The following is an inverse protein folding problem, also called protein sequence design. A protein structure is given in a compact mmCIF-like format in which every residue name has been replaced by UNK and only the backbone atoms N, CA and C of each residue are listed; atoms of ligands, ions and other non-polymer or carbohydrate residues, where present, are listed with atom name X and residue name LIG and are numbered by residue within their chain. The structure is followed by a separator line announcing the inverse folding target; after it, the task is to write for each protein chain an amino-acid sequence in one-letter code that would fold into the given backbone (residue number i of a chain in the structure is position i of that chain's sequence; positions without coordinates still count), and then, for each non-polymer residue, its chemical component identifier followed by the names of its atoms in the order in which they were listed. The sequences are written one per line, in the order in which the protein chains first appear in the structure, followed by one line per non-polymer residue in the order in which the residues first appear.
data_IF_672672320992
#
_entry.id   IF_672672320992
#
_cell.length_a   1.000
_cell.length_b   1.000
_cell.length_c   1.000
_cell.angle_alpha   90.00
_cell.angle_beta   90.00
_cell.angle_gamma   90.00
#
_symmetry.space_group_name_H-M   'P 1'
#
loop_
_entity.id
_entity.type
_entity.pdbx_description
1 polymer ?
#
# COMPACT_ATOMS: atom_id res chain seq x y z
N UNK A 1 29.53 1.39 -15.31
CA UNK A 1 28.89 0.26 -14.67
C UNK A 1 27.93 1.16 -13.99
N UNK A 2 26.29 0.52 -14.18
CA UNK A 2 25.50 0.63 -13.79
C UNK A 2 25.19 0.39 -12.39
N UNK A 3 25.37 1.40 -11.26
CA UNK A 3 24.71 1.00 -9.83
C UNK A 3 23.22 0.64 -10.23
N UNK A 4 23.11 -0.68 -9.79
CA UNK A 4 21.78 -1.19 -9.67
C UNK A 4 21.55 -0.39 -8.71
N UNK A 5 19.97 -0.27 -9.20
CA UNK A 5 19.20 0.85 -7.62
C UNK A 5 18.93 -0.31 -6.72
N UNK A 6 19.35 -0.25 -5.72
CA UNK A 6 19.10 -1.02 -4.63
C UNK A 6 18.19 -1.11 -3.63
N UNK A 7 16.86 -1.98 -4.12
CA UNK A 7 15.03 -1.21 -3.68
C UNK A 7 15.44 -2.62 -2.70
N UNK A 8 15.52 -2.95 -1.82
CA UNK A 8 14.53 -4.19 -0.75
C UNK A 8 13.35 -4.44 -0.73
N UNK A 9 12.73 -4.92 -0.34
CA UNK A 9 10.62 -5.28 0.17
C UNK A 9 10.98 -6.11 1.32
N UNK A 10 10.33 -5.65 2.15
CA UNK A 10 10.48 -6.28 3.58
C UNK A 10 8.86 -6.00 4.22
N UNK A 11 8.59 -6.93 5.16
CA UNK A 11 7.50 -6.79 6.04
C UNK A 11 7.77 -5.57 6.98
N UNK A 12 6.27 -5.01 7.43
CA UNK A 12 6.33 -3.47 8.51
C UNK A 12 6.91 -3.91 9.17
N UNK A 13 7.56 -3.30 10.28
CA UNK A 13 7.56 -3.33 11.99
C UNK A 13 7.33 -1.69 12.69
N UNK A 14 7.27 -1.30 14.01
CA UNK A 14 6.54 -0.42 14.63
C UNK A 14 7.72 0.61 14.67
N UNK A 15 8.93 -0.09 14.11
CA UNK A 15 10.08 1.11 13.78
C UNK A 15 9.53 2.10 12.39
N UNK A 16 9.21 1.18 11.49
CA UNK A 16 8.01 2.06 10.55
C UNK A 16 7.29 2.98 9.92
N UNK A 17 6.74 3.30 11.48
CA UNK A 17 5.98 4.24 11.72
C UNK A 17 5.61 5.41 11.21
N UNK A 18 7.21 5.77 11.49
CA UNK A 18 8.02 7.32 11.25
C UNK A 18 7.69 7.65 9.63
N UNK A 19 8.51 6.81 9.19
CA UNK A 19 8.47 6.55 7.22
C UNK A 19 7.43 6.57 6.85
N UNK A 20 6.58 5.53 7.44
CA UNK A 20 4.52 5.59 6.69
C UNK A 20 4.06 6.93 6.99
N UNK A 21 4.37 7.57 8.27
CA UNK A 21 3.48 8.49 8.54
C UNK A 21 3.82 9.73 7.14
N UNK A 22 5.68 9.83 7.42
CA UNK A 22 5.96 10.90 6.27
C UNK A 22 5.52 10.50 5.14
N UNK A 23 5.75 9.25 4.55
CA UNK A 23 5.09 9.23 3.10
C UNK A 23 3.90 9.81 3.14
N UNK A 24 2.44 9.57 3.67
CA UNK A 24 1.77 9.85 3.77
C UNK A 24 1.09 11.46 3.59
N UNK A 25 1.88 11.98 4.20
CA UNK A 25 2.19 13.23 4.84
C UNK A 25 2.73 13.98 3.31
N UNK A 26 3.91 13.49 2.63
CA UNK A 26 4.24 14.06 0.92
C UNK A 26 3.78 13.79 0.45
N UNK A 27 2.53 12.78 0.38
CA UNK A 27 1.69 12.45 -0.69
C UNK A 27 0.57 13.24 -0.65
N UNK A 28 -0.13 13.66 0.65
CA UNK A 28 -0.93 15.01 0.55
C UNK A 28 -2.27 14.79 0.24
N UNK A 29 -2.70 13.27 0.13
CA UNK A 29 -4.04 12.96 0.10
C UNK A 29 -5.01 12.71 1.36
N UNK A 30 -4.67 12.98 2.42
CA UNK A 30 -5.51 12.77 3.76
C UNK A 30 -5.21 13.48 4.68
N UNK A 31 -6.39 14.45 4.70
CA UNK A 31 -6.52 16.06 5.64
C UNK A 31 -5.91 15.44 6.97
N UNK A 32 -6.59 14.70 7.50
CA UNK A 32 -5.97 13.88 8.79
C UNK A 32 -4.29 13.80 8.76
N UNK A 33 -4.07 13.84 8.61
CA UNK A 33 -2.12 13.41 8.16
C UNK A 33 -1.67 14.94 7.93
N UNK A 34 -2.34 15.81 6.92
CA UNK A 34 -1.84 17.06 6.79
C UNK A 34 -2.10 18.06 8.33
N UNK A 35 -3.00 17.87 8.70
CA UNK A 35 -3.49 18.87 10.26
C UNK A 35 -2.70 18.17 11.35
N UNK A 36 -1.86 17.41 11.40
CA UNK A 36 -0.96 17.01 12.40
C UNK A 36 0.84 17.16 12.29
N UNK A 37 1.50 17.28 13.39
CA UNK A 37 2.79 16.84 13.45
C UNK A 37 3.31 15.76 13.11
N UNK A 38 4.37 15.43 12.67
CA UNK A 38 4.70 14.17 12.14
C UNK A 38 4.96 13.33 13.54
N UNK A 39 5.23 13.80 14.81
CA UNK A 39 5.16 13.04 15.79
C UNK A 39 3.89 12.50 16.10
N UNK A 40 2.71 13.16 15.72
CA UNK A 40 1.47 12.49 15.98
C UNK A 40 1.02 11.75 14.89
N UNK A 41 1.26 12.33 13.60
CA UNK A 41 1.13 11.26 12.29
C UNK A 41 1.59 9.75 13.05
N UNK A 42 2.75 9.70 13.50
CA UNK A 42 3.96 8.62 13.84
C UNK A 42 2.96 7.68 14.87
N UNK A 43 2.64 8.50 15.96
CA UNK A 43 1.45 7.52 16.56
C UNK A 43 0.39 7.03 16.39
N UNK A 44 -0.42 7.50 15.46
CA UNK A 44 -1.07 7.19 14.54
C UNK A 44 -1.14 5.88 14.05
N UNK A 45 0.00 6.06 12.62
CA UNK A 45 0.78 4.79 12.51
C UNK A 45 1.08 3.44 13.19
N UNK A 46 1.76 3.74 14.19
CA UNK A 46 2.33 2.68 14.87
C UNK A 46 1.04 2.31 15.64
N UNK A 47 -0.20 2.70 16.50
CA UNK A 47 -1.07 1.74 17.11
C UNK A 47 -1.44 1.37 15.48
N UNK A 48 -1.83 1.75 14.72
CA UNK A 48 -2.34 1.00 13.72
C UNK A 48 -1.82 -0.35 12.94
N UNK A 49 -0.22 0.05 12.73
CA UNK A 49 0.71 -0.97 12.79
C UNK A 49 0.51 -2.24 13.46
N UNK A 50 0.50 -2.37 15.13
CA UNK A 50 0.22 -2.73 16.08
C UNK A 50 -1.03 -3.74 16.25
N UNK A 51 -1.77 -2.94 15.62
CA UNK A 51 -3.27 -3.62 15.91
C UNK A 51 -3.29 -4.59 14.36
N UNK A 52 -2.53 -4.24 13.03
CA UNK A 52 -2.53 -5.42 12.08
C UNK A 52 -1.60 -6.52 12.63
N UNK A 53 -0.05 -6.21 13.32
CA UNK A 53 -0.15 -7.39 13.80
C UNK A 53 -0.46 -8.13 14.72
N UNK A 54 -1.35 -7.77 15.87
CA UNK A 54 -2.26 -8.48 16.63
C UNK A 54 -3.51 -9.12 15.63
N UNK A 55 -4.31 -8.67 14.68
CA UNK A 55 -5.47 -9.27 13.93
C UNK A 55 -4.72 -10.37 12.95
N UNK A 56 -3.59 -10.17 12.56
CA UNK A 56 -3.15 -11.20 11.90
C UNK A 56 -3.69 -10.70 9.95
N UNK A 57 -4.82 -10.35 10.24
CA UNK A 57 -5.51 -9.92 8.65
C UNK A 57 -4.95 -9.39 7.88
N UNK A 58 -3.75 -8.78 7.84
CA UNK A 58 -3.38 -7.64 7.04
C UNK A 58 -1.89 -7.55 7.11
N UNK A 59 -1.24 -7.92 5.62
CA UNK A 59 -0.11 -7.59 5.55
C UNK A 59 0.82 -6.31 4.64
N UNK A 60 1.68 -6.06 5.23
CA UNK A 60 2.21 -4.81 5.28
C UNK A 60 3.78 -4.61 4.84
N UNK A 61 4.06 -4.15 3.88
CA UNK A 61 5.54 -4.29 3.13
C UNK A 61 6.25 -2.84 3.24
N UNK A 62 7.27 -2.82 3.76
CA UNK A 62 8.31 -1.61 3.36
C UNK A 62 9.13 -1.51 1.95
N UNK A 63 9.35 -0.87 1.01
CA UNK A 63 10.27 -0.75 0.40
C UNK A 63 11.60 0.21 0.87
N UNK A 64 12.74 -0.61 0.90
CA UNK A 64 13.85 0.52 1.27
C UNK A 64 14.40 0.45 0.16
N UNK A 65 15.14 2.02 0.23
CA UNK A 65 16.34 2.04 -1.03
C UNK A 65 17.36 3.30 -0.39
N UNK A 66 18.12 3.18 -0.48
CA UNK A 66 19.54 3.78 0.08
C UNK A 66 19.25 4.05 2.07
N UNK A 67 18.87 3.00 2.45
CA UNK A 67 18.98 2.55 3.84
C UNK A 67 17.56 3.37 4.61
N UNK A 68 16.79 3.83 3.16
CA UNK A 68 15.59 4.59 3.78
C UNK A 68 14.60 3.89 3.55
N UNK A 69 13.11 3.78 4.54
CA UNK A 69 11.69 3.62 3.56
C UNK A 69 11.02 4.57 2.84
N UNK A 70 10.82 4.00 1.75
CA UNK A 70 10.58 5.23 0.77
C UNK A 70 9.14 4.86 0.13
N UNK A 71 8.62 3.67 0.29
CA UNK A 71 7.22 3.33 -0.03
C UNK A 71 6.88 1.93 0.89
N UNK A 72 5.15 1.87 0.73
CA UNK A 72 4.91 0.98 1.80
C UNK A 72 3.27 0.56 0.73
N UNK A 73 3.10 -0.79 0.86
CA UNK A 73 1.91 -1.03 0.62
C UNK A 73 1.33 -2.03 1.74
N UNK A 74 -0.22 -1.98 1.47
CA UNK A 74 -0.87 -2.58 2.71
C UNK A 74 -2.49 -3.17 2.16
N UNK A 75 -2.30 -4.58 2.48
CA UNK A 75 -3.16 -5.39 1.86
C UNK A 75 -4.28 -6.25 3.36
N UNK A 76 -5.53 -6.29 3.10
CA UNK A 76 -6.38 -7.30 4.13
C UNK A 76 -6.83 -8.33 3.44
N UNK A 77 -6.85 -9.58 3.89
CA UNK A 77 -6.77 -11.01 3.73
C UNK A 77 -8.26 -11.16 4.66
N UNK A 78 -9.02 -11.83 3.56
CA UNK A 78 -10.82 -12.50 4.17
C UNK A 78 -10.91 -13.32 3.23
N UNK A 79 -11.70 -13.96 3.99
CA UNK A 79 -12.84 -15.24 3.39
C UNK A 79 -13.74 -14.38 2.63
N UNK A 80 -14.38 -14.55 1.65
CA UNK A 80 -15.51 -13.98 0.40
C UNK A 80 -16.56 -15.67 0.58
N UNK A 81 -17.45 -15.64 1.04
CA UNK A 81 -18.40 -16.58 1.04
C UNK A 81 -18.62 -17.45 0.44
N UNK A 82 -18.85 -16.33 -1.61
CA UNK A 82 -19.18 -16.64 -2.58
C UNK A 82 -18.09 -17.03 -3.68
N UNK A 83 -17.02 -16.45 -3.32
CA UNK A 83 -15.77 -16.15 -4.41
C UNK A 83 -14.78 -17.30 -3.72
N UNK A 84 -14.10 -17.46 -2.52
CA UNK A 84 -13.13 -18.11 -2.31
C UNK A 84 -12.76 -16.84 -1.43
N UNK A 85 -10.81 -16.82 -1.19
CA UNK A 85 -10.10 -16.01 -0.36
C UNK A 85 -10.33 -15.22 -1.07
N UNK A 86 -10.20 -13.49 -0.67
CA UNK A 86 -9.87 -12.52 -1.16
C UNK A 86 -8.79 -11.64 -0.40
N UNK A 87 -7.94 -10.61 -1.10
CA UNK A 87 -7.05 -10.10 -0.95
C UNK A 87 -7.71 -8.21 -1.03
N UNK A 88 -7.30 -7.79 -0.38
CA UNK A 88 -7.78 -6.27 -0.80
C UNK A 88 -6.44 -5.36 -0.49
N UNK A 89 -5.93 -4.49 -1.39
CA UNK A 89 -4.95 -3.64 -1.42
C UNK A 89 -5.38 -2.28 -1.15
N UNK A 90 -5.51 -1.87 -0.03
CA UNK A 90 -5.81 -0.39 0.36
C UNK A 90 -4.97 0.62 0.08
N UNK A 91 -3.86 0.65 -0.06
CA UNK A 91 -2.54 1.69 0.01
C UNK A 91 -1.76 1.16 -0.80
N UNK A 92 -1.21 1.60 -1.76
CA UNK A 92 0.19 1.78 -2.36
C UNK A 92 0.89 3.06 -2.31
N UNK A 93 1.69 3.47 -1.96
CA UNK A 93 1.99 4.67 -1.53
C UNK A 93 3.92 4.65 -1.68
N UNK A 94 4.47 5.93 -2.28
CA UNK A 94 5.63 6.06 -2.69
C UNK A 94 5.94 7.27 -2.40
N UNK A 95 7.24 7.92 -1.64
CA UNK A 95 7.64 9.47 -1.45
C UNK A 95 7.33 9.76 -2.92
N UNK A 96 6.89 10.87 -2.94
CA UNK A 96 7.03 11.62 -4.70
C UNK A 96 8.38 11.90 -4.88
N UNK A 97 9.30 12.03 -4.29
CA UNK A 97 11.04 12.25 -4.65
C UNK A 97 11.74 11.16 -5.47
N UNK A 98 10.48 9.64 -5.01
CA UNK A 98 11.04 8.57 -4.70
C UNK A 98 10.21 7.61 -6.26
N UNK A 99 9.67 8.41 -6.92
CA UNK A 99 9.01 7.82 -8.13
C UNK A 99 9.47 7.84 -9.55
N UNK A 100 9.84 6.22 -10.36
CA UNK A 100 9.69 6.39 -11.51
C UNK A 100 11.22 5.48 -11.37
N UNK A 101 11.78 4.71 -10.11
CA UNK A 101 12.67 3.73 -9.76
C UNK A 101 12.01 2.47 -9.43
N UNK A 102 10.27 2.40 -10.22
CA UNK A 102 9.78 0.97 -9.95
C UNK A 102 9.72 0.23 -9.05
N UNK A 103 9.84 1.28 -7.55
CA UNK A 103 9.19 0.76 -6.04
C UNK A 103 7.96 0.14 -6.21
N UNK A 104 6.59 0.93 -6.61
CA UNK A 104 5.13 0.35 -6.76
C UNK A 104 5.40 -0.73 -7.33
N UNK A 105 6.17 -1.32 -8.60
CA UNK A 105 6.27 -2.41 -9.48
C UNK A 105 6.47 -3.71 -8.21
N UNK A 106 7.76 -3.29 -7.68
CA UNK A 106 7.92 -4.01 -6.58
C UNK A 106 7.54 -4.52 -5.42
N UNK A 107 6.54 -3.35 -5.10
CA UNK A 107 5.47 -3.62 -3.53
C UNK A 107 4.56 -4.22 -4.11
N UNK A 108 4.26 -4.04 -5.55
CA UNK A 108 3.22 -4.87 -5.84
C UNK A 108 3.34 -6.13 -6.40
N UNK A 109 4.06 -6.33 -6.86
CA UNK A 109 5.36 -7.75 -7.10
C UNK A 109 5.37 -8.75 -5.90
N UNK A 110 5.92 -8.29 -4.50
CA UNK A 110 5.20 -8.62 -3.20
C UNK A 110 4.31 -9.04 -2.69
N UNK A 111 3.19 -7.67 -3.03
CA UNK A 111 1.54 -8.57 -1.87
C UNK A 111 1.29 -9.55 -3.48
N UNK A 112 1.73 -9.69 -4.78
CA UNK A 112 0.85 -11.12 -5.59
C UNK A 112 1.88 -12.32 -4.72
N UNK A 113 3.15 -12.37 -5.09
CA UNK A 113 3.79 -13.22 -4.05
C UNK A 113 2.59 -13.75 -3.04
N UNK A 114 2.66 -12.68 -1.87
CA UNK A 114 2.21 -13.16 -0.57
C UNK A 114 0.96 -13.52 -0.64
N UNK A 115 0.00 -13.25 -1.95
CA UNK A 115 -1.50 -13.77 -2.33
C UNK A 115 -1.31 -15.02 -2.50
N UNK A 116 -0.29 -15.30 -3.35
CA UNK A 116 -0.45 -16.71 -3.43
C UNK A 116 0.02 -17.44 -2.41
N UNK A 117 1.01 -16.86 -1.51
CA UNK A 117 1.17 -18.01 -0.89
C UNK A 117 0.45 -18.36 0.76
N UNK A 118 -0.96 -17.39 0.32
CA UNK A 118 -1.91 -17.39 0.98
C UNK A 118 -2.99 -18.00 0.63
N UNK A 119 -2.78 -18.91 -0.97
CA UNK A 119 -3.77 -19.61 -1.14
C UNK A 119 -5.08 -18.65 -1.97
N UNK A 120 -4.68 -16.94 -1.98
CA UNK A 120 -5.53 -16.44 -2.20
C UNK A 120 -5.96 -16.25 -3.60
N UNK A 121 -7.33 -15.92 -4.09
CA UNK A 121 -7.68 -16.53 -5.17
C UNK A 121 -8.37 -15.24 -5.89
N UNK A 122 -7.90 -13.70 -5.66
CA UNK A 122 -8.40 -12.88 -5.83
C UNK A 122 -8.04 -11.37 -5.50
N UNK A 123 -7.04 -10.51 -5.84
CA UNK A 123 -6.32 -9.35 -5.62
C UNK A 123 -7.63 -8.31 -5.70
N UNK A 124 -8.08 -7.29 -4.92
CA UNK A 124 -9.09 -6.11 -5.72
C UNK A 124 -8.28 -4.77 -5.09
N UNK A 125 -8.58 -3.74 -5.54
CA UNK A 125 -7.92 -2.46 -4.99
C UNK A 125 -9.07 -1.26 -5.49
N UNK A 126 -9.10 -0.27 -5.28
CA UNK A 126 -9.75 1.40 -5.82
C UNK A 126 -8.48 1.71 -6.25
N UNK A 127 -8.78 2.44 -7.41
CA UNK A 127 -8.35 3.46 -7.93
C UNK A 127 -8.74 4.43 -8.56
N UNK A 128 -8.62 5.67 -7.74
CA UNK A 128 -9.67 6.90 -8.24
C UNK A 128 -9.04 7.58 -9.87
N UNK A 129 -9.95 7.56 -10.48
CA UNK A 129 -9.37 7.94 -12.07
C UNK A 129 -9.14 9.14 -12.04
N UNK A 130 -9.24 10.17 -11.15
CA UNK A 130 -8.65 11.21 -11.59
C UNK A 130 -6.98 11.50 -10.72
N UNK A 131 -6.15 9.76 -10.33
CA UNK A 131 -4.95 9.88 -9.90
C UNK A 131 -3.57 9.57 -10.99
N UNK A 132 -2.67 10.28 -10.87
CA UNK A 132 -1.78 9.55 -12.02
C UNK A 132 -1.67 8.57 -12.27
N UNK A 133 -1.21 7.94 -11.63
CA UNK A 133 -1.59 6.02 -11.10
C UNK A 133 -3.08 5.39 -12.39
N UNK A 134 -3.67 5.80 -12.18
CA UNK A 134 -5.33 5.90 -13.33
C UNK A 134 -4.71 6.11 -15.00
N UNK A 135 -4.22 7.58 -14.41
CA UNK A 135 -4.12 7.99 -16.19
C UNK A 135 -3.34 7.16 -16.70
N UNK A 136 -1.83 6.90 -16.43
CA UNK A 136 -0.92 6.49 -16.82
C UNK A 136 -0.69 5.09 -16.92
N UNK A 137 -2.09 4.44 -16.62
CA UNK A 137 -2.25 2.73 -16.48
C UNK A 137 -1.40 2.25 -15.50
N UNK A 138 -0.79 2.53 -14.57
CA UNK A 138 -0.02 1.42 -13.86
C UNK A 138 -0.60 0.07 -13.86
N UNK A 139 -1.60 0.30 -12.91
CA UNK A 139 -2.07 -1.19 -12.54
C UNK A 139 -2.56 -2.27 -13.68
N UNK A 140 -3.04 -1.23 -14.67
CA UNK A 140 -2.85 -2.21 -16.23
C UNK A 140 -1.69 -2.81 -16.91
N UNK A 141 -0.47 -1.84 -16.59
CA UNK A 141 0.72 -2.41 -17.27
C UNK A 141 1.00 -4.04 -16.10
N UNK A 142 0.41 -3.74 -15.11
CA UNK A 142 0.67 -4.91 -14.09
C UNK A 142 -0.49 -6.23 -13.94
N UNK A 143 -0.88 -6.22 -15.30
CA UNK A 143 -2.17 -6.92 -15.63
C UNK A 143 -3.30 -6.93 -14.42
N UNK A 144 -3.63 -5.59 -13.79
CA UNK A 144 -5.09 -5.77 -13.63
C UNK A 144 -5.93 -5.12 -14.61
N UNK A 145 -7.27 -5.57 -14.05
CA UNK A 145 -8.39 -5.35 -15.19
C UNK A 145 -9.53 -4.07 -14.32
N UNK A 146 -9.72 -3.52 -14.93
CA UNK A 146 -11.01 -2.31 -14.43
C UNK A 146 -12.14 -3.12 -14.57
N UNK A 147 -13.10 -3.15 -13.31
CA UNK A 147 -14.34 -3.18 -13.44
C UNK A 147 -15.30 -2.28 -13.24
N UNK A 148 -15.47 -2.08 -15.40
CA UNK A 148 -16.12 -0.77 -15.91
C UNK A 148 -17.78 -1.23 -15.41
N UNK A 149 -18.26 -1.89 -14.94
CA UNK A 149 -19.83 -2.07 -14.38
C UNK A 149 -19.86 -2.10 -12.88
N UNK A 150 -18.36 -1.87 -11.96
CA UNK A 150 -18.67 -1.79 -10.89
C UNK A 150 -18.59 -0.36 -10.33
N UNK A 151 -19.00 0.07 -9.04
CA UNK A 151 -19.32 1.13 -8.78
C UNK A 151 -18.66 1.09 -6.64
N UNK A 152 -17.95 1.98 -6.58
CA UNK A 152 -17.21 1.97 -5.38
C UNK A 152 -18.12 3.05 -4.41
N UNK A 153 -18.83 2.98 -3.31
CA UNK A 153 -19.89 3.32 -2.11
C UNK A 153 -19.40 2.99 -0.93
N UNK A 154 -19.21 4.10 -0.57
CA UNK A 154 -18.69 4.93 0.81
C UNK A 154 -19.41 5.62 2.10
N UNK A 155 -19.80 5.11 3.21
CA UNK A 155 -20.46 6.40 4.07
C UNK A 155 -19.68 6.36 5.16
N UNK A 156 -19.62 7.29 5.91
CA UNK A 156 -19.32 7.95 7.35
C UNK A 156 -20.07 7.21 8.55
N UNK A 157 -19.24 6.21 9.43
CA UNK A 157 -20.17 5.95 10.39
C UNK A 157 -19.88 6.79 11.13
N UNK A 158 -20.78 7.75 12.29
CA UNK A 158 -20.72 8.91 13.09
C UNK A 158 -20.68 8.01 14.29
#
# INVERSE_FOLDING_TARGET
MMIGIDISIREANLQDSRAIAHILQEVGWFDQFQAVSLEQAQARIAERIARCMQEGTNTIFVAERLDEVVGYVSAHWYPHLALGYDGYVSELFVLPSETGYGIGSRLLSAMDAEARKRGCTRLILMNRRIRESYQRGFYRKHGWHELSDAAFFTRKIS
#
